data_IF_413888402203
#
_entry.id   IF_413888402203
#
_cell.length_a   1.000
_cell.length_b   1.000
_cell.length_c   1.000
_cell.angle_alpha   90.00
_cell.angle_beta   90.00
_cell.angle_gamma   90.00
#
_symmetry.space_group_name_H-M   'P 1'
#
loop_
_entity.id
_entity.type
_entity.pdbx_description
1 polymer ?
#
# COMPACT_ATOMS: atom_id res chain seq x y z
N UNK A 1 3.77 9.05 31.19
CA UNK A 1 4.80 8.34 30.08
C UNK A 1 4.39 9.05 28.64
N UNK A 2 5.90 9.97 28.73
CA UNK A 2 6.25 10.85 27.69
C UNK A 2 7.25 10.29 26.64
N UNK A 3 8.05 9.30 26.83
CA UNK A 3 8.88 8.70 26.00
C UNK A 3 8.90 8.61 24.91
N UNK A 4 7.65 8.62 24.27
CA UNK A 4 7.82 7.91 22.77
C UNK A 4 8.15 9.19 21.71
N UNK A 5 7.96 10.51 21.97
CA UNK A 5 7.69 11.45 21.39
C UNK A 5 9.19 12.21 21.36
N UNK A 6 10.47 11.72 21.72
CA UNK A 6 11.84 11.99 22.02
C UNK A 6 12.40 10.93 20.76
N UNK A 7 12.54 9.66 20.32
CA UNK A 7 12.88 9.08 20.07
C UNK A 7 12.64 9.30 17.97
N UNK A 8 11.52 10.04 17.86
CA UNK A 8 11.39 10.43 16.77
C UNK A 8 11.67 11.58 16.30
N UNK A 9 12.44 12.53 17.29
CA UNK A 9 13.11 13.95 17.19
C UNK A 9 14.84 14.34 17.67
N UNK A 10 15.06 13.07 17.82
CA UNK A 10 16.92 13.08 18.20
C UNK A 10 17.83 11.91 16.98
N UNK A 11 16.82 11.59 15.90
CA UNK A 11 17.59 11.15 14.57
C UNK A 11 16.99 11.36 13.39
N UNK A 12 16.41 12.26 13.78
CA UNK A 12 16.08 13.29 12.20
C UNK A 12 16.79 14.58 12.43
N UNK A 13 17.79 14.49 12.80
CA UNK A 13 18.76 15.70 12.36
C UNK A 13 19.37 16.09 11.11
N UNK A 14 18.56 17.10 10.93
CA UNK A 14 19.41 18.64 9.69
C UNK A 14 18.47 18.38 8.59
N UNK A 15 17.97 19.82 8.59
CA UNK A 15 17.93 20.66 7.85
C UNK A 15 16.78 21.70 7.73
N UNK A 16 15.55 20.99 8.39
CA UNK A 16 13.98 21.81 8.23
C UNK A 16 14.29 22.55 9.80
N UNK A 17 14.18 24.09 9.95
CA UNK A 17 14.14 24.70 11.12
C UNK A 17 12.64 24.12 11.75
N UNK A 18 12.66 23.88 13.14
CA UNK A 18 11.28 23.94 14.22
C UNK A 18 10.06 24.84 13.14
N UNK A 19 10.12 25.48 13.29
CA UNK A 19 9.31 26.20 12.08
C UNK A 19 8.80 25.88 11.30
N UNK A 20 9.52 25.59 9.95
CA UNK A 20 9.18 24.96 8.69
C UNK A 20 8.90 23.47 8.78
N UNK A 21 8.80 23.00 9.69
CA UNK A 21 8.16 21.66 10.52
C UNK A 21 6.81 21.77 10.65
N UNK A 22 6.68 22.87 11.97
CA UNK A 22 5.19 23.12 12.18
C UNK A 22 3.96 23.47 11.38
N UNK A 23 4.32 24.79 10.02
CA UNK A 23 4.15 25.03 9.14
C UNK A 23 4.11 23.38 8.10
N UNK A 24 4.61 22.74 7.92
CA UNK A 24 4.74 21.54 7.44
C UNK A 24 3.36 20.54 7.13
N UNK A 25 4.01 20.18 8.97
CA UNK A 25 2.99 19.33 9.52
C UNK A 25 1.48 19.99 9.23
N UNK A 26 1.23 20.90 9.82
CA UNK A 26 -0.06 21.65 9.50
C UNK A 26 0.01 21.73 8.06
N UNK A 27 0.36 21.84 7.32
CA UNK A 27 -0.03 21.67 5.94
C UNK A 27 -0.61 19.88 5.76
N UNK A 28 0.26 19.15 5.84
CA UNK A 28 0.25 17.87 5.73
C UNK A 28 -1.03 16.89 6.57
N UNK A 29 -1.49 18.05 7.73
CA UNK A 29 -2.53 17.46 8.27
C UNK A 29 -3.95 18.15 7.79
N UNK A 30 -3.95 18.81 7.08
CA UNK A 30 -5.04 19.19 6.26
C UNK A 30 -5.19 18.19 5.22
N UNK A 31 -4.25 17.60 4.19
CA UNK A 31 -4.29 16.33 3.56
C UNK A 31 -5.96 15.88 3.25
N UNK A 32 -6.95 15.29 2.58
CA UNK A 32 -7.90 14.93 2.60
C UNK A 32 -7.76 13.15 1.94
N UNK A 33 -6.49 13.20 1.23
CA UNK A 33 -7.01 11.44 1.30
C UNK A 33 -5.38 10.66 2.22
N UNK A 34 -5.86 9.85 2.60
CA UNK A 34 -5.03 8.80 3.28
C UNK A 34 -3.44 8.74 2.35
N UNK A 35 -3.68 8.18 1.21
CA UNK A 35 -2.24 7.90 0.28
C UNK A 35 -1.57 9.22 0.30
N UNK A 36 -1.90 10.39 0.00
CA UNK A 36 -1.13 11.65 0.04
C UNK A 36 -0.46 12.34 1.36
N UNK A 37 -1.64 12.22 2.46
CA UNK A 37 -1.00 11.91 4.05
C UNK A 37 0.47 11.32 4.38
N UNK A 38 0.42 10.37 3.62
CA UNK A 38 1.28 9.01 4.02
C UNK A 38 2.65 9.75 2.96
N UNK A 39 2.54 9.96 1.81
CA UNK A 39 3.52 10.28 1.40
C UNK A 39 4.15 11.78 1.42
N UNK A 40 3.39 12.42 1.57
CA UNK A 40 3.70 13.83 2.44
C UNK A 40 4.76 14.02 3.56
N UNK A 41 4.39 13.15 4.08
CA UNK A 41 4.65 12.34 5.61
C UNK A 41 6.26 11.81 5.32
N UNK A 42 6.35 10.61 4.69
CA UNK A 42 7.57 9.92 4.21
C UNK A 42 8.49 11.28 3.79
N UNK A 43 7.60 12.00 2.98
CA UNK A 43 8.86 13.04 1.98
C UNK A 43 9.27 13.69 3.41
N UNK A 44 8.87 14.13 4.46
CA UNK A 44 9.15 15.23 5.53
C UNK A 44 10.28 14.36 6.35
N UNK A 45 10.05 12.74 6.78
CA UNK A 45 10.99 12.08 7.39
C UNK A 45 12.39 11.69 6.63
N UNK A 46 11.69 10.85 5.23
CA UNK A 46 13.30 10.68 4.77
C UNK A 46 13.71 11.79 3.61
N UNK A 47 12.96 12.51 2.99
CA UNK A 47 13.64 13.28 1.69
C UNK A 47 13.22 12.50 0.31
N UNK A 48 12.75 13.29 -0.08
CA UNK A 48 12.35 12.53 -1.78
C UNK A 48 13.61 11.89 -2.29
N UNK A 49 14.90 12.42 -2.16
CA UNK A 49 16.16 11.59 -2.57
C UNK A 49 16.47 9.96 -1.75
N UNK A 50 16.54 10.02 -1.13
CA UNK A 50 16.55 9.03 0.36
C UNK A 50 15.35 8.07 -0.18
N UNK A 51 13.97 8.47 -0.08
CA UNK A 51 12.93 8.15 -0.65
C UNK A 51 12.83 6.99 -1.52
N UNK A 52 13.59 7.87 -2.40
CA UNK A 52 13.59 6.53 -4.41
C UNK A 52 14.51 5.32 -3.71
N UNK A 53 15.57 5.72 -3.31
CA UNK A 53 16.28 4.46 -3.31
C UNK A 53 16.15 3.49 -2.12
N UNK A 54 14.95 3.71 -1.66
CA UNK A 54 14.35 2.88 -0.80
C UNK A 54 13.53 1.38 -1.56
N UNK A 55 12.96 0.59 -0.39
CA UNK A 55 12.01 -0.13 -0.81
C UNK A 55 11.03 -0.69 0.66
N UNK A 56 10.25 -1.01 0.74
CA UNK A 56 9.25 -1.60 1.71
C UNK A 56 9.36 -2.65 2.12
N UNK A 57 10.10 -3.81 1.61
CA UNK A 57 10.36 -4.94 1.68
C UNK A 57 11.90 -5.29 0.81
N UNK A 58 12.39 -6.13 1.30
CA UNK A 58 13.72 -6.68 0.47
C UNK A 58 12.98 -7.15 -0.43
N UNK A 59 13.96 -7.43 -2.00
CA UNK A 59 13.47 -8.18 -3.01
C UNK A 59 14.80 -8.51 -3.21
N UNK A 60 14.83 -9.89 -3.63
CA UNK A 60 16.21 -11.04 -3.66
C UNK A 60 17.40 -9.99 -4.95
N UNK A 61 16.32 -9.87 -5.89
CA UNK A 61 17.02 -9.16 -7.36
C UNK A 61 17.22 -7.82 -6.61
N UNK A 62 17.10 -6.86 -6.43
CA UNK A 62 17.01 -5.13 -5.63
C UNK A 62 18.04 -4.74 -4.75
N UNK A 63 19.36 -4.23 -5.24
CA UNK A 63 20.06 -3.72 -4.07
C UNK A 63 19.43 -2.84 -3.04
N UNK A 64 17.89 -2.01 -3.11
CA UNK A 64 17.72 -0.97 -2.50
C UNK A 64 17.23 -1.56 -1.07
N UNK A 65 17.56 -0.53 -0.08
CA UNK A 65 17.56 -0.71 1.28
C UNK A 65 16.41 -0.95 2.16
N UNK A 66 15.83 -1.59 2.93
CA UNK A 66 14.50 -1.25 3.53
C UNK A 66 14.36 -0.23 4.68
N UNK A 67 12.62 0.19 4.32
CA UNK A 67 12.91 1.37 5.58
C UNK A 67 13.09 1.12 7.02
N UNK A 68 13.63 2.14 7.16
CA UNK A 68 13.79 2.05 8.77
C UNK A 68 12.88 2.18 9.58
N UNK A 69 12.25 0.72 10.40
CA UNK A 69 11.63 0.41 10.87
C UNK A 69 10.77 1.34 12.21
N UNK A 70 11.68 1.97 12.84
CA UNK A 70 11.49 3.17 13.62
C UNK A 70 10.45 3.94 13.42
N UNK A 71 11.49 4.87 12.27
CA UNK A 71 10.76 5.59 11.33
C UNK A 71 9.69 5.14 10.20
N UNK A 72 9.35 4.21 10.00
CA UNK A 72 8.18 3.86 9.45
C UNK A 72 7.05 3.46 10.65
N UNK A 73 7.03 3.03 11.34
CA UNK A 73 6.64 3.33 12.77
C UNK A 73 5.95 4.11 13.57
N UNK A 74 6.71 5.59 13.32
CA UNK A 74 6.26 6.97 13.63
C UNK A 74 5.44 7.54 12.70
N UNK A 75 5.28 7.17 11.48
CA UNK A 75 4.43 7.79 10.10
C UNK A 75 3.37 6.95 10.25
N UNK A 76 3.23 5.53 10.72
CA UNK A 76 2.26 5.13 11.06
C UNK A 76 1.54 5.85 12.35
N UNK A 77 2.09 5.79 13.22
CA UNK A 77 1.39 5.96 14.93
C UNK A 77 0.81 7.68 14.20
N UNK A 78 1.33 8.38 13.57
CA UNK A 78 1.13 9.79 13.30
C UNK A 78 -0.21 9.74 12.54
N UNK A 79 -0.20 8.75 11.66
CA UNK A 79 -1.24 8.76 10.81
C UNK A 79 -2.69 8.02 11.24
N UNK A 80 -2.25 7.05 11.89
CA UNK A 80 -3.55 6.73 13.51
C UNK A 80 -4.04 7.54 13.80
N UNK A 81 -3.16 8.80 14.72
CA UNK A 81 -3.82 9.77 14.86
C UNK A 81 -4.52 11.13 14.52
N UNK A 82 -4.10 11.07 13.10
CA UNK A 82 -4.74 11.75 12.48
C UNK A 82 -6.32 11.46 12.13
N UNK A 83 -5.92 10.13 11.63
CA UNK A 83 -7.45 9.74 11.58
C UNK A 83 -8.27 9.64 12.25
N UNK A 84 -7.85 9.18 13.83
CA UNK A 84 -8.93 9.06 14.77
C UNK A 84 -9.35 10.54 15.12
N UNK A 85 -8.35 12.35 15.46
CA UNK A 85 -8.55 12.92 15.60
C UNK A 85 -8.95 13.87 15.32
N UNK A 86 -8.43 14.12 13.69
CA UNK A 86 -9.15 15.25 12.61
C UNK A 86 -10.14 14.59 11.76
N UNK A 87 -10.13 13.05 11.43
CA UNK A 87 -10.95 12.73 10.51
C UNK A 87 -11.82 12.11 11.62
N UNK A 88 -12.18 12.06 12.91
CA UNK A 88 -12.57 11.18 13.75
C UNK A 88 -13.40 9.59 13.00
N UNK A 89 -13.20 8.99 12.46
CA UNK A 89 -12.83 8.30 11.83
C UNK A 89 -13.69 7.09 12.46
N UNK A 90 -14.74 6.25 12.85
CA UNK A 90 -14.70 4.95 13.63
C UNK A 90 -13.46 3.96 13.60
N UNK A 91 -13.22 3.66 14.73
CA UNK A 91 -11.95 2.48 14.62
C UNK A 91 -11.96 1.15 13.69
N UNK A 92 -13.55 0.71 13.72
CA UNK A 92 -13.36 -0.32 12.56
C UNK A 92 -12.64 -0.10 11.05
N UNK A 93 -13.18 1.73 10.79
CA UNK A 93 -12.37 1.58 9.77
C UNK A 93 -10.70 2.01 9.52
N UNK A 94 -10.32 2.62 10.91
CA UNK A 94 -9.09 2.74 11.13
C UNK A 94 -8.03 1.74 10.95
N UNK A 95 -8.80 0.61 11.29
CA UNK A 95 -7.63 -0.75 11.37
C UNK A 95 -8.31 -1.31 10.06
N UNK A 96 -9.14 -0.85 9.45
CA UNK A 96 -9.14 -1.21 8.30
C UNK A 96 -8.24 -0.38 7.26
N UNK A 97 -7.98 1.05 7.49
CA UNK A 97 -6.94 1.63 6.95
C UNK A 97 -5.27 1.23 7.15
N UNK A 98 -5.01 0.95 8.66
CA UNK A 98 -3.99 0.18 9.37
C UNK A 98 -3.53 -1.20 8.73
N UNK A 99 -4.56 -1.69 8.16
CA UNK A 99 -4.25 -3.73 7.42
C UNK A 99 -2.50 -3.11 6.70
N UNK A 100 -1.81 -4.06 6.73
CA UNK A 100 -0.37 -4.50 6.78
C UNK A 100 -0.67 -4.11 4.87
N UNK A 101 -1.43 -4.42 4.62
CA UNK A 101 -1.39 -4.84 3.07
C UNK A 101 -1.60 -3.32 2.43
N UNK A 102 -2.82 -2.38 2.73
CA UNK A 102 -2.96 -1.12 2.70
C UNK A 102 -1.65 -0.01 3.19
N UNK A 103 -0.94 -0.37 3.96
CA UNK A 103 -0.01 0.49 4.64
C UNK A 103 1.13 0.15 3.49
N UNK A 104 1.37 -0.93 3.07
CA UNK A 104 2.37 -1.30 2.14
C UNK A 104 2.40 -0.13 1.20
N UNK A 105 1.02 -0.66 0.45
CA UNK A 105 0.65 -0.40 -0.62
C UNK A 105 0.90 1.38 -0.46
N UNK A 106 0.78 1.76 0.18
CA UNK A 106 0.44 3.16 1.02
C UNK A 106 2.08 4.12 0.23
N UNK A 107 2.84 3.18 1.14
CA UNK A 107 4.64 3.44 1.18
C UNK A 107 5.25 3.06 -0.45
N UNK A 108 4.69 2.17 -0.61
CA UNK A 108 4.99 1.78 -2.48
C UNK A 108 4.66 3.17 -3.28
N UNK A 109 3.45 3.67 -2.49
CA UNK A 109 2.72 4.70 -3.97
C UNK A 109 4.02 5.85 -3.56
N UNK A 110 4.78 6.40 -2.43
CA UNK A 110 5.16 7.35 -2.06
C UNK A 110 6.63 7.08 -2.53
N UNK A 111 7.18 5.66 -2.12
CA UNK A 111 8.47 5.67 -3.31
C UNK A 111 8.23 6.00 -4.93
N UNK A 112 7.20 5.62 -5.14
CA UNK A 112 7.33 4.93 -6.76
C UNK A 112 7.00 6.56 -7.43
N UNK A 113 6.61 7.44 -6.38
CA UNK A 113 6.15 8.88 -6.68
C UNK A 113 7.72 9.80 -6.51
N UNK A 114 8.48 9.25 -5.43
CA UNK A 114 9.71 9.72 -4.78
C UNK A 114 10.68 9.67 -5.66
N UNK A 115 10.54 8.27 -7.14
CA UNK A 115 11.69 7.79 -8.44
C UNK A 115 11.05 8.42 -9.41
N UNK A 116 9.62 9.46 -9.27
CA UNK A 116 9.30 9.73 -10.61
C UNK A 116 10.22 11.00 -10.32
N UNK A 117 10.05 11.62 -9.04
CA UNK A 117 10.43 13.10 -8.43
C UNK A 117 11.50 13.23 -8.99
N UNK A 118 12.49 12.71 -8.92
CA UNK A 118 14.38 12.49 -8.35
C UNK A 118 14.68 11.92 -10.00
N UNK A 119 13.62 11.51 -10.61
CA UNK A 119 14.43 10.80 -11.82
C UNK A 119 15.44 9.21 -11.92
N UNK A 120 15.25 8.41 -10.43
CA UNK A 120 15.89 7.42 -10.20
C UNK A 120 15.68 6.14 -11.34
N UNK A 121 16.98 5.89 -11.07
CA UNK A 121 17.57 5.10 -12.16
C UNK A 121 17.61 3.32 -11.24
N UNK A 122 16.76 2.42 -11.23
CA UNK A 122 17.20 1.27 -10.45
C UNK A 122 18.17 0.37 -10.65
N UNK A 123 18.93 0.03 -9.35
CA UNK A 123 19.81 -0.94 -9.86
C UNK A 123 19.80 -2.13 -9.29
N UNK A 124 19.58 -2.85 -10.69
CA UNK A 124 19.34 -4.35 -10.25
C UNK A 124 21.00 -4.95 -9.64
N UNK A 125 20.63 -6.17 -8.94
CA UNK A 125 21.60 -7.17 -9.15
C UNK A 125 21.96 -7.83 -9.95
N UNK A 126 22.97 -7.63 -10.70
CA UNK A 126 23.31 -8.91 -12.03
C UNK A 126 23.18 -10.34 -10.79
N UNK A 127 22.13 -11.23 -10.94
CA UNK A 127 22.88 -12.24 -10.29
C UNK A 127 23.40 -12.94 -11.34
N UNK A 128 24.07 -13.77 -11.39
CA UNK A 128 24.53 -14.81 -12.65
C UNK A 128 23.91 -15.67 -12.95
N UNK A 129 23.06 -16.26 -14.04
CA UNK A 129 21.92 -17.19 -13.84
C UNK A 129 23.26 -18.20 -14.68
N UNK A 130 22.81 -19.33 -13.47
CA UNK A 130 23.89 -20.73 -13.60
C UNK A 130 22.98 -21.14 -14.29
N UNK A 131 23.30 -21.47 -15.83
CA UNK A 131 22.96 -22.04 -17.18
C UNK A 131 22.64 -23.45 -16.33
N UNK A 132 21.61 -23.80 -15.96
CA UNK A 132 21.34 -25.48 -15.41
C UNK A 132 21.40 -26.12 -16.96
N UNK A 133 22.39 -26.78 -17.50
CA UNK A 133 22.49 -27.81 -17.88
C UNK A 133 21.57 -29.29 -17.92
N UNK A 134 20.36 -28.93 -18.41
CA UNK A 134 19.64 -30.25 -18.39
C UNK A 134 20.39 -31.44 -19.00
N UNK A 135 20.52 -32.18 -17.85
CA UNK A 135 21.01 -33.66 -18.08
C UNK A 135 20.01 -34.23 -17.87
N UNK A 136 19.05 -34.06 -18.97
CA UNK A 136 17.83 -35.38 -19.12
C UNK A 136 17.80 -35.94 -20.29
N UNK A 137 18.98 -36.33 -20.63
CA UNK A 137 18.77 -37.62 -21.78
C UNK A 137 19.70 -38.57 -21.41
N UNK A 138 19.57 -39.51 -20.80
CA UNK A 138 19.47 -41.07 -20.85
C UNK A 138 18.67 -41.64 -19.54
N UNK A 139 18.01 -43.15 -20.44
CA UNK A 139 17.80 -44.02 -19.47
C UNK A 139 16.53 -44.23 -19.64
N UNK A 140 15.11 -44.60 -20.62
CA UNK A 140 13.95 -45.08 -20.55
C UNK A 140 14.02 -46.21 -21.73
N UNK A 141 14.40 -46.85 -21.78
CA UNK A 141 14.04 -48.01 -22.92
C UNK A 141 13.88 -49.10 -22.02
N UNK A 142 12.57 -49.21 -21.84
CA UNK A 142 12.15 -50.85 -22.13
C UNK A 142 10.37 -50.44 -21.24
N UNK A 143 9.19 -50.47 -22.62
CA UNK A 143 7.87 -51.16 -21.99
C UNK A 143 8.23 -52.83 -22.06
N UNK A 144 7.09 -53.62 -21.81
CA UNK A 144 5.29 -53.23 -21.55
C UNK A 144 4.67 -53.61 -20.49
N UNK A 145 3.22 -53.52 -20.67
CA UNK A 145 2.15 -53.92 -20.11
C UNK A 145 1.52 -54.67 -18.96
N UNK A 146 0.64 -53.75 -18.13
CA UNK A 146 -0.88 -54.63 -17.77
C UNK A 146 -1.56 -53.59 -17.59
N UNK A 147 -2.96 -53.77 -17.91
CA UNK A 147 -4.52 -53.32 -17.72
C UNK A 147 -4.86 -53.26 -16.07
N UNK A 148 -5.43 -52.50 -16.09
CA UNK A 148 -6.94 -52.51 -14.73
C UNK A 148 -7.61 -51.44 -14.90
N UNK A 149 -9.06 -51.52 -15.11
CA UNK A 149 -10.36 -50.42 -15.02
C UNK A 149 -10.35 -49.10 -14.97
N UNK A 150 -11.31 -48.11 -15.43
CA UNK A 150 -12.17 -48.28 -15.25
C UNK A 150 -13.22 -46.98 -14.56
N UNK A 151 -13.18 -45.92 -15.20
CA UNK A 151 -13.85 -45.29 -14.82
C UNK A 151 -15.12 -44.32 -13.39
N UNK A 152 -14.80 -43.81 -12.96
CA UNK A 152 -15.65 -42.35 -12.37
C UNK A 152 -16.05 -41.00 -12.45
N UNK A 153 -16.49 -40.78 -13.35
CA UNK A 153 -17.46 -39.55 -13.88
C UNK A 153 -17.75 -38.32 -12.71
N UNK A 154 -17.59 -37.52 -12.78
CA UNK A 154 -17.70 -36.56 -12.54
C UNK A 154 -17.58 -34.94 -13.01
N UNK A 155 -18.17 -34.29 -13.73
CA UNK A 155 -18.51 -32.95 -14.44
C UNK A 155 -19.08 -32.44 -13.61
N UNK A 156 -18.76 -31.06 -12.97
CA UNK A 156 -19.08 -29.99 -12.25
C UNK A 156 -18.77 -28.69 -12.32
N UNK A 157 -19.32 -28.36 -13.45
CA UNK A 157 -20.41 -27.25 -13.77
C UNK A 157 -20.36 -26.06 -13.57
N UNK A 158 -20.04 -24.97 -15.40
CA UNK A 158 -20.17 -24.34 -15.36
C UNK A 158 -21.53 -23.35 -15.52
N UNK A 159 -21.36 -22.62 -14.58
CA UNK A 159 -22.44 -21.39 -14.54
C UNK A 159 -22.12 -20.21 -15.00
N UNK A 160 -22.10 -19.70 -15.96
CA UNK A 160 -22.29 -17.99 -16.38
C UNK A 160 -22.87 -18.15 -17.42
N UNK A 161 -23.64 -16.55 -17.53
CA UNK A 161 -24.67 -16.12 -18.59
C UNK A 161 -26.09 -16.20 -17.56
N UNK A 162 -26.93 -14.98 -17.90
CA UNK A 162 -26.87 -13.75 -18.18
C UNK A 162 -28.61 -13.14 -18.26
N UNK A 163 -28.39 -11.74 -17.67
CA UNK A 163 -30.45 -11.38 -17.85
C UNK A 163 -31.03 -11.05 -17.00
N UNK A 164 -30.74 -9.57 -16.57
CA UNK A 164 -31.32 -8.56 -17.05
C UNK A 164 -32.62 -8.35 -16.99
N UNK A 165 -33.57 -7.47 -16.38
CA UNK A 165 -34.08 -6.57 -17.29
C UNK A 165 -35.00 -5.67 -15.76
N UNK A 166 -34.82 -4.30 -15.48
CA UNK A 166 -35.09 -3.10 -16.05
C UNK A 166 -36.10 -2.69 -15.56
N UNK A 167 -36.74 -1.62 -15.15
CA UNK A 167 -37.58 -0.48 -14.90
C UNK A 167 -38.31 -0.52 -13.37
N UNK A 168 -38.48 0.09 -12.64
CA UNK A 168 -38.85 1.97 -13.13
C UNK A 168 -38.80 2.86 -11.64
N UNK A 169 -38.54 4.24 -11.92
CA UNK A 169 -38.95 5.31 -11.49
C UNK A 169 -40.92 5.75 -11.01
N UNK A 170 -40.69 6.36 -9.93
CA UNK A 170 -41.44 7.77 -9.52
C UNK A 170 -41.05 7.99 -8.27
N UNK A 171 -40.71 9.39 -7.82
CA UNK A 171 -40.86 10.70 -7.80
C UNK A 171 -41.84 10.65 -6.75
N UNK A 172 -41.31 11.81 -5.72
CA UNK A 172 -42.26 12.82 -5.25
C UNK A 172 -41.52 13.82 -4.46
N UNK A 173 -41.50 14.83 -4.82
CA UNK A 173 -41.47 16.38 -4.20
C UNK A 173 -42.31 16.98 -3.27
N UNK A 174 -41.92 17.52 -2.10
CA UNK A 174 -42.93 18.25 -1.13
C UNK A 174 -42.32 19.22 -0.26
N UNK A 175 -42.40 20.48 -1.51
CA UNK A 175 -42.28 21.98 -1.20
C UNK A 175 -43.07 22.69 -0.74
N UNK A 176 -42.85 23.53 -0.06
CA UNK A 176 -44.01 25.01 0.75
C UNK A 176 -43.99 24.92 2.02
N UNK A 177 -44.19 25.58 3.18
CA UNK A 177 -44.32 26.88 2.93
C UNK A 177 -43.80 27.80 4.06
N UNK A 178 -43.28 28.52 3.87
CA UNK A 178 -42.85 30.07 4.86
C UNK A 178 -44.15 30.26 5.80
N UNK A 179 -43.79 30.57 6.60
CA UNK A 179 -44.72 31.47 7.36
C UNK A 179 -44.25 32.10 8.55
N UNK A 180 -43.67 33.60 8.03
CA UNK A 180 -43.63 34.88 8.94
C UNK A 180 -44.96 35.16 9.42
N UNK A 181 -44.92 35.27 11.64
CA UNK A 181 -45.68 36.09 11.87
C UNK A 181 -45.04 36.29 13.23
N UNK A 182 -44.81 37.43 13.74
CA UNK A 182 -45.32 38.04 14.76
C UNK A 182 -44.32 37.82 16.49
#
# INVERSE_FOLDING_TARGET
>A
MTFLLDLTRSTCTLRVGRELWDTLYNHIVREKEPSSFITNMSYAVWGPEVLASRCVRSQANVVEQELTPTKKFAVINEFEKWMRIKRKMPQMLIDEQLDRSKINKYFNGAITAARKKTNYNIKEKMIPKKTVKSKRAEKAERKPNQKHRLDSRTKNLKTKEEGTSDETSEEKLMSDSDDESS
#
